data_IF_511878622993
#
_entry.id   IF_511878622993
#
_cell.length_a   1.000
_cell.length_b   1.000
_cell.length_c   1.000
_cell.angle_alpha   90.00
_cell.angle_beta   90.00
_cell.angle_gamma   90.00
#
_symmetry.space_group_name_H-M   'P 1'
#
loop_
_entity.id
_entity.type
_entity.pdbx_description
1 polymer ?
#
# COMPACT_ATOMS: atom_id res chain seq x y z
N UNK A 1 -20.60 13.49 -15.90
CA UNK A 1 -19.22 13.55 -15.69
C UNK A 1 -18.49 14.58 -17.25
N UNK A 2 -17.34 15.49 -16.92
CA UNK A 2 -16.53 16.11 -18.24
C UNK A 2 -15.67 16.70 -17.71
N UNK A 3 -14.21 16.39 -18.02
CA UNK A 3 -13.56 17.41 -17.91
C UNK A 3 -11.57 17.57 -18.62
N UNK A 4 -11.31 18.00 -18.52
CA UNK A 4 -9.86 18.42 -19.24
C UNK A 4 -9.02 18.48 -17.96
N UNK A 5 -7.97 16.84 -18.39
CA UNK A 5 -6.98 16.73 -17.31
C UNK A 5 -5.39 16.76 -18.27
N UNK A 6 -4.21 17.27 -17.32
CA UNK A 6 -3.33 16.98 -18.14
C UNK A 6 -2.79 15.16 -18.76
N UNK A 7 -2.51 14.70 -19.48
CA UNK A 7 -1.77 13.22 -19.75
C UNK A 7 -0.75 12.86 -19.00
N UNK A 8 0.05 13.72 -17.77
CA UNK A 8 0.48 13.56 -16.85
C UNK A 8 -0.12 13.47 -15.90
N UNK A 9 -1.27 13.92 -15.00
CA UNK A 9 -2.25 14.07 -14.16
C UNK A 9 -2.61 12.58 -14.20
N UNK A 10 -3.54 12.49 -15.41
CA UNK A 10 -4.00 10.95 -15.79
C UNK A 10 -3.08 9.95 -15.79
N UNK A 11 -2.34 10.19 -16.25
CA UNK A 11 -1.27 8.97 -16.19
C UNK A 11 -0.45 8.77 -14.16
N UNK A 12 -0.15 9.84 -13.86
CA UNK A 12 0.30 9.43 -12.16
C UNK A 12 -1.01 8.70 -11.24
N UNK A 13 -2.52 9.66 -11.39
CA UNK A 13 -3.45 8.75 -11.01
C UNK A 13 -3.39 7.99 -10.53
N UNK A 14 -3.77 7.29 -12.74
CA UNK A 14 -4.19 5.49 -13.09
C UNK A 14 -3.02 4.52 -12.23
N UNK A 15 -1.37 5.24 -12.16
CA UNK A 15 -0.19 4.48 -11.68
C UNK A 15 -0.63 4.36 -10.37
N UNK A 16 -1.38 4.89 -9.32
CA UNK A 16 -1.24 5.16 -8.06
C UNK A 16 -2.38 3.84 -7.75
N UNK A 17 -3.40 4.43 -8.23
CA UNK A 17 -4.28 3.30 -7.82
C UNK A 17 -4.12 1.94 -9.02
N UNK A 18 -3.64 1.87 -9.59
CA UNK A 18 -3.83 0.64 -10.40
C UNK A 18 -3.05 -0.87 -9.82
N UNK A 19 -2.26 -0.73 -8.57
CA UNK A 19 -1.62 -1.18 -7.92
C UNK A 19 -2.38 -1.84 -6.52
N UNK A 20 -3.62 -1.50 -6.51
CA UNK A 20 -4.23 -2.00 -5.75
C UNK A 20 -5.53 -2.50 -6.08
N UNK A 21 -5.55 -3.07 -7.48
CA UNK A 21 -6.61 -3.42 -8.40
C UNK A 21 -6.23 -4.93 -8.32
N UNK A 22 -6.64 -5.86 -8.35
CA UNK A 22 -6.48 -7.25 -8.55
C UNK A 22 -6.36 -7.81 -9.76
N UNK A 23 -4.99 -8.57 -10.18
CA UNK A 23 -4.99 -8.89 -11.78
C UNK A 23 -6.07 -10.15 -12.40
N UNK A 24 -6.62 -10.75 -11.10
CA UNK A 24 -7.63 -11.76 -11.14
C UNK A 24 -8.50 -11.82 -10.39
N UNK A 25 -10.39 -11.81 -10.57
CA UNK A 25 -11.30 -11.45 -9.38
C UNK A 25 -12.72 -12.21 -10.53
N UNK A 26 -13.28 -12.69 -9.45
CA UNK A 26 -14.42 -13.27 -9.34
C UNK A 26 -15.69 -11.49 -9.84
N UNK A 27 -15.03 -10.56 -9.20
CA UNK A 27 -16.16 -9.37 -8.99
C UNK A 27 -15.59 -8.45 -9.96
N UNK A 28 -15.82 -8.16 -11.18
CA UNK A 28 -15.36 -7.36 -12.18
C UNK A 28 -15.36 -6.22 -12.28
N UNK A 29 -16.21 -5.59 -11.31
CA UNK A 29 -16.04 -3.86 -11.03
C UNK A 29 -14.80 -3.73 -9.75
N UNK A 30 -14.14 -4.47 -9.47
CA UNK A 30 -12.77 -4.44 -8.78
C UNK A 30 -11.89 -4.47 -9.74
N UNK A 31 -12.02 -4.96 -11.35
CA UNK A 31 -10.91 -4.41 -12.21
C UNK A 31 -10.90 -2.99 -13.11
N UNK A 32 -11.99 -2.31 -12.16
CA UNK A 32 -12.31 -1.16 -12.62
C UNK A 32 -11.98 0.17 -11.38
N UNK A 33 -11.56 1.08 -12.06
CA UNK A 33 -10.89 2.95 -11.60
C UNK A 33 -12.38 3.17 -11.57
N UNK A 34 -12.63 3.60 -9.98
CA UNK A 34 -13.97 4.67 -9.40
C UNK A 34 -13.31 6.03 -10.23
N UNK A 35 -13.59 6.77 -10.70
CA UNK A 35 -13.29 8.34 -11.01
C UNK A 35 -14.36 9.00 -10.28
N UNK A 36 -14.43 9.85 -9.75
CA UNK A 36 -15.41 11.20 -8.97
C UNK A 36 -14.77 12.63 -9.46
N UNK A 37 -15.44 13.53 -10.38
CA UNK A 37 -15.17 14.65 -10.72
C UNK A 37 -15.58 15.37 -9.66
N UNK A 38 -14.62 16.46 -8.97
CA UNK A 38 -15.29 17.09 -7.93
C UNK A 38 -15.01 18.59 -8.45
N UNK A 39 -14.82 19.75 -7.92
CA UNK A 39 -14.85 20.95 -8.17
C UNK A 39 -13.65 21.57 -9.11
N UNK A 40 -12.43 21.09 -8.95
CA UNK A 40 -10.84 21.16 -9.20
C UNK A 40 -9.87 20.17 -9.97
N UNK A 41 -10.36 18.97 -9.73
CA UNK A 41 -10.38 17.92 -10.14
C UNK A 41 -10.82 16.64 -9.68
N UNK A 42 -9.95 15.77 -9.94
CA UNK A 42 -10.56 14.61 -9.72
C UNK A 42 -10.41 13.06 -9.03
N UNK A 43 -11.14 12.70 -8.19
CA UNK A 43 -10.92 11.16 -7.20
C UNK A 43 -10.74 9.89 -8.04
N UNK A 44 -9.20 9.00 -7.75
CA UNK A 44 -9.46 8.07 -9.06
C UNK A 44 -9.17 7.01 -7.28
N UNK A 45 -9.77 5.65 -7.80
CA UNK A 45 -10.12 4.83 -6.74
C UNK A 45 -9.86 3.97 -6.92
N UNK A 46 -9.24 2.84 -6.52
CA UNK A 46 -8.97 1.25 -6.68
C UNK A 46 -9.23 0.66 -5.69
N UNK A 47 -9.58 -0.85 -5.80
CA UNK A 47 -9.59 -1.82 -4.49
C UNK A 47 -9.81 -3.41 -5.05
N UNK A 48 -9.08 -4.08 -3.76
CA UNK A 48 -9.17 -5.41 -3.85
C UNK A 48 -10.56 -6.15 -2.93
N UNK A 49 -10.64 -5.04 -1.96
CA UNK A 49 -11.67 -5.32 -0.57
C UNK A 49 -10.56 -5.34 0.53
N UNK A 50 -9.26 -5.78 0.79
CA UNK A 50 -9.00 -5.40 1.60
C UNK A 50 -7.82 -4.58 2.01
N UNK A 51 -7.59 -3.87 0.64
CA UNK A 51 -6.68 -2.36 0.23
C UNK A 51 -7.35 -1.44 -0.90
N UNK A 52 -7.48 -0.35 -0.63
CA UNK A 52 -7.63 0.35 -1.10
C UNK A 52 -6.86 1.75 -1.24
N UNK A 53 -6.85 2.03 -2.23
CA UNK A 53 -6.09 3.57 -2.77
C UNK A 53 -6.97 4.60 -3.65
N UNK A 54 -6.93 6.04 -2.71
CA UNK A 54 -7.58 6.82 -3.60
C UNK A 54 -6.47 8.11 -3.64
N UNK A 55 -6.90 8.47 -4.72
CA UNK A 55 -5.52 9.93 -5.34
C UNK A 55 -6.43 10.98 -5.90
N UNK A 56 -5.97 12.22 -5.39
CA UNK A 56 -6.77 13.26 -6.08
C UNK A 56 -5.33 14.11 -7.18
N UNK A 57 -6.58 13.92 -8.15
CA UNK A 57 -5.60 14.78 -9.40
C UNK A 57 -6.08 16.09 -9.86
N UNK A 58 -5.33 16.75 -10.13
CA UNK A 58 -6.18 18.55 -10.39
C UNK A 58 -6.34 17.83 -12.14
N UNK A 59 -7.41 18.78 -12.50
CA UNK A 59 -7.91 18.77 -13.61
C UNK A 59 -9.45 19.62 -13.89
N UNK A 60 -9.55 20.76 -15.30
CA UNK A 60 -10.70 21.38 -15.11
C UNK A 60 -11.76 20.87 -15.18
N UNK A 61 -12.74 20.55 -14.26
CA UNK A 61 -14.11 19.82 -14.28
C UNK A 61 -15.27 21.05 -15.16
N UNK A 62 -15.85 20.56 -16.02
CA UNK A 62 -17.23 21.06 -16.57
C UNK A 62 -18.29 20.62 -16.39
N UNK A 63 -18.43 19.25 -16.14
CA UNK A 63 -19.35 18.74 -15.79
C UNK A 63 -18.82 17.88 -14.68
N UNK A 64 -19.76 17.61 -12.94
CA UNK A 64 -19.21 17.12 -12.23
C UNK A 64 -19.90 15.41 -12.56
N UNK A 65 -19.53 14.42 -11.59
CA UNK A 65 -20.23 12.83 -11.62
C UNK A 65 -19.43 12.20 -11.84
N UNK A 66 -19.94 11.10 -11.56
CA UNK A 66 -18.43 9.34 -11.29
C UNK A 66 -19.02 8.74 -12.38
N UNK A 67 -17.98 7.78 -12.55
CA UNK A 67 -17.79 6.58 -13.44
C UNK A 67 -16.88 5.56 -13.26
N UNK A 68 -17.31 4.26 -13.34
CA UNK A 68 -16.26 3.19 -13.23
C UNK A 68 -15.58 3.04 -14.79
N UNK A 69 -14.24 2.80 -14.80
CA UNK A 69 -13.54 2.44 -15.99
C UNK A 69 -12.58 1.22 -15.77
N UNK A 70 -12.41 0.50 -16.60
CA UNK A 70 -11.26 -0.67 -16.75
C UNK A 70 -9.56 -0.23 -17.08
N UNK A 71 -9.44 -0.24 -15.46
CA UNK A 71 -8.05 0.38 -14.75
C UNK A 71 -6.84 0.04 -15.91
N UNK A 72 -7.10 -1.32 -15.94
CA UNK A 72 -5.64 -2.17 -17.00
C UNK A 72 -5.46 -1.11 -18.45
N UNK A 73 -6.73 -1.04 -19.09
CA UNK A 73 -6.41 -1.16 -20.40
C UNK A 73 -6.75 0.88 -20.65
N UNK A 74 -7.36 1.44 -19.33
CA UNK A 74 -7.19 2.73 -19.30
C UNK A 74 -5.68 3.45 -18.95
N UNK A 75 -4.57 2.41 -18.26
CA UNK A 75 -3.41 2.97 -18.08
C UNK A 75 -2.67 2.65 -19.05
N UNK A 76 -2.82 1.55 -19.76
CA UNK A 76 -2.45 0.98 -21.43
C UNK A 76 -2.34 2.18 -22.13
N UNK A 77 -3.58 2.79 -22.41
CA UNK A 77 -4.18 3.54 -23.29
C UNK A 77 -2.83 5.09 -23.45
N UNK A 78 -3.32 5.67 -21.88
CA UNK A 78 -2.84 6.72 -21.16
C UNK A 78 -0.98 6.89 -21.70
N UNK A 79 -0.49 5.61 -21.45
CA UNK A 79 0.97 5.52 -21.35
C UNK A 79 1.15 6.06 -23.01
N UNK A 80 0.43 5.52 -24.01
CA UNK A 80 0.72 5.47 -25.44
C UNK A 80 0.02 7.19 -25.76
N UNK A 81 -0.31 7.79 -25.19
CA UNK A 81 -0.83 8.92 -25.40
C UNK A 81 -0.32 10.23 -25.84
N UNK A 82 -0.06 10.97 -26.69
CA UNK A 82 0.89 12.49 -27.21
C UNK A 82 0.39 12.88 -25.79
N UNK A 83 2.02 13.98 -25.59
CA UNK A 83 1.61 15.20 -24.75
C UNK A 83 0.84 16.33 -24.85
N UNK A 84 -0.63 15.98 -24.97
CA UNK A 84 -1.41 16.66 -24.80
C UNK A 84 -2.41 16.60 -23.95
N UNK A 85 -3.93 17.71 -23.63
CA UNK A 85 -4.78 17.78 -22.61
C UNK A 85 -5.43 16.49 -23.40
N UNK A 86 -6.30 15.55 -22.02
CA UNK A 86 -7.00 14.45 -22.56
C UNK A 86 -8.14 15.16 -21.64
N UNK A 87 -9.14 14.89 -22.69
CA UNK A 87 -10.82 15.46 -22.21
C UNK A 87 -11.42 13.76 -22.10
N UNK A 88 -12.39 13.45 -20.97
CA UNK A 88 -12.40 13.00 -20.15
C UNK A 88 -14.17 13.49 -19.85
N UNK A 89 -14.86 12.63 -21.07
CA UNK A 89 -16.37 12.53 -20.92
C UNK A 89 -17.21 11.47 -20.90
N UNK A 90 -18.28 11.35 -20.45
CA UNK A 90 -19.25 10.29 -19.95
C UNK A 90 -20.71 10.32 -20.30
N UNK A 91 -20.90 8.76 -20.93
CA UNK A 91 -21.98 8.88 -21.81
C UNK A 91 -22.92 7.56 -21.10
N UNK A 92 -24.13 7.94 -20.32
CA UNK A 92 -24.36 6.59 -19.73
C UNK A 92 -23.44 5.61 -18.84
N UNK A 93 -23.18 4.35 -18.70
CA UNK A 93 -21.60 3.60 -17.87
C UNK A 93 -20.65 3.84 -19.30
N UNK A 94 -20.65 4.36 -20.03
CA UNK A 94 -19.65 4.44 -20.98
C UNK A 94 -18.38 5.79 -20.80
N UNK A 95 -17.18 5.74 -20.32
CA UNK A 95 -16.62 6.21 -20.78
C UNK A 95 -15.69 6.74 -22.37
N UNK A 96 -15.77 8.20 -22.20
CA UNK A 96 -14.62 8.80 -23.81
C UNK A 96 -13.73 9.79 -23.65
N UNK A 97 -12.32 8.83 -23.97
CA UNK A 97 -11.12 9.91 -23.75
C UNK A 97 -10.86 10.59 -25.25
N UNK A 98 -10.63 11.68 -25.28
CA UNK A 98 -10.04 12.28 -26.31
C UNK A 98 -8.73 13.15 -25.81
N UNK A 99 -7.70 12.93 -27.34
CA UNK A 99 -6.49 13.36 -27.00
C UNK A 99 -5.88 13.63 -28.64
N UNK A 100 -5.84 14.79 -28.73
CA UNK A 100 -5.48 15.17 -30.17
C UNK A 100 -6.73 14.65 -31.19
N UNK A 101 -6.07 13.49 -32.42
CA UNK A 101 -6.37 12.90 -33.17
C UNK A 101 -6.92 11.10 -32.52
N UNK A 102 -6.67 11.07 -31.36
CA UNK A 102 -7.05 10.12 -30.89
C UNK A 102 -8.38 9.77 -29.97
N UNK A 103 -9.16 8.60 -30.00
CA UNK A 103 -10.26 9.11 -29.24
C UNK A 103 -10.78 7.30 -29.15
N UNK A 104 -11.09 7.12 -28.09
CA UNK A 104 -11.17 6.10 -27.05
C UNK A 104 -12.59 6.01 -26.16
N UNK A 105 -13.23 4.98 -26.49
CA UNK A 105 -14.51 4.88 -26.09
C UNK A 105 -14.45 3.09 -25.35
N UNK A 106 -14.88 3.35 -23.83
CA UNK A 106 -14.51 2.06 -22.68
C UNK A 106 -15.80 2.27 -21.77
N UNK A 107 -16.45 0.87 -21.81
CA UNK A 107 -17.48 0.38 -21.24
C UNK A 107 -17.42 0.35 -19.45
N UNK A 108 -17.70 1.37 -19.08
CA UNK A 108 -17.11 0.90 -17.42
C UNK A 108 -18.33 -0.19 -16.83
N UNK A 109 -18.79 0.46 -15.56
CA UNK A 109 -19.83 -0.59 -15.06
C UNK A 109 -20.36 0.43 -13.93
N UNK A 110 -21.72 0.37 -13.24
CA UNK A 110 -22.57 0.82 -12.64
C UNK A 110 -21.87 1.08 -11.54
N UNK A 111 -21.48 2.79 -11.38
CA UNK A 111 -21.02 3.36 -9.80
C UNK A 111 -21.70 2.64 -8.72
N UNK A 112 -22.77 2.33 -8.36
CA UNK A 112 -23.26 1.50 -7.25
C UNK A 112 -22.70 0.01 -7.09
N UNK A 113 -22.06 -0.45 -7.78
CA UNK A 113 -21.75 -1.83 -8.35
C UNK A 113 -20.39 -1.60 -7.11
N UNK A 114 -19.60 -0.11 -7.67
CA UNK A 114 -17.75 -0.45 -6.58
C UNK A 114 -18.00 -0.14 -5.15
N UNK A 115 -17.45 -1.10 -4.53
CA UNK A 115 -17.41 -1.06 -3.31
C UNK A 115 -17.46 0.57 -2.56
N UNK A 116 -17.78 1.37 -1.43
CA UNK A 116 -18.10 1.97 -0.97
C UNK A 116 -15.95 1.83 -0.09
N UNK A 117 -15.37 3.03 -0.11
CA UNK A 117 -14.30 2.97 0.81
C UNK A 117 -14.35 3.18 1.84
N UNK A 118 -13.53 2.48 2.93
CA UNK A 118 -13.76 2.13 4.53
C UNK A 118 -13.77 4.12 4.79
N UNK A 119 -14.68 4.04 6.03
CA UNK A 119 -14.64 5.19 6.31
C UNK A 119 -13.58 5.34 7.99
N UNK A 120 -13.20 6.64 8.00
CA UNK A 120 -11.97 6.68 8.87
C UNK A 120 -12.03 8.51 8.92
N UNK A 121 -12.20 8.69 10.00
CA UNK A 121 -12.03 9.90 10.33
C UNK A 121 -10.50 10.29 10.99
N UNK A 122 -9.78 10.97 9.83
CA UNK A 122 -8.79 11.59 9.63
C UNK A 122 -8.41 12.93 10.69
N UNK A 123 -9.54 13.78 11.15
CA UNK A 123 -9.41 14.79 12.35
C UNK A 123 -9.30 14.49 13.39
N UNK A 124 -9.42 13.26 13.46
CA UNK A 124 -8.89 12.74 15.32
C UNK A 124 -8.33 11.58 14.96
N UNK A 125 -7.56 11.38 13.88
CA UNK A 125 -5.72 10.81 13.62
C UNK A 125 -4.57 11.21 14.48
N UNK A 126 -3.69 10.65 13.98
CA UNK A 126 -2.48 11.00 14.78
C UNK A 126 -1.31 11.13 13.65
N UNK A 127 -0.37 11.97 13.99
CA UNK A 127 0.28 12.27 12.52
C UNK A 127 1.76 10.88 12.98
N UNK A 128 2.57 10.51 11.75
CA UNK A 128 3.63 9.95 11.62
C UNK A 128 4.91 10.17 10.49
N UNK A 129 5.98 10.47 11.09
CA UNK A 129 7.02 10.34 10.42
C UNK A 129 7.32 9.52 9.15
N UNK A 130 7.19 9.88 7.46
CA UNK A 130 7.45 9.07 6.82
C UNK A 130 8.47 8.02 6.72
N UNK A 131 9.35 8.60 6.93
CA UNK A 131 10.62 8.25 6.89
C UNK A 131 10.93 7.06 8.10
N UNK A 132 10.32 7.69 9.65
CA UNK A 132 10.33 6.23 10.21
C UNK A 132 9.28 5.07 10.51
N UNK A 133 8.33 5.38 9.50
CA UNK A 133 7.68 4.55 8.78
C UNK A 133 8.17 3.43 7.97
N UNK A 134 8.21 4.48 7.22
CA UNK A 134 9.12 3.00 5.70
C UNK A 134 10.25 2.43 6.28
N UNK A 135 11.14 3.22 7.09
CA UNK A 135 12.15 2.89 7.99
C UNK A 135 11.72 1.21 8.84
N UNK A 136 10.41 1.31 9.60
CA UNK A 136 10.04 0.33 9.97
C UNK A 136 9.73 -0.16 9.23
N UNK A 137 9.11 -0.72 8.35
CA UNK A 137 8.38 -1.59 7.05
C UNK A 137 8.87 -1.83 6.61
N UNK A 138 10.44 -1.52 6.02
CA UNK A 138 11.37 -1.98 5.11
C UNK A 138 12.12 -3.28 6.25
N UNK A 139 12.05 -3.14 7.40
CA UNK A 139 13.25 -3.77 8.19
C UNK A 139 12.25 -4.48 8.84
N UNK A 140 10.87 -4.75 8.82
CA UNK A 140 10.30 -6.14 9.50
C UNK A 140 9.05 -6.69 8.15
N UNK A 141 8.48 -6.29 7.09
CA UNK A 141 7.67 -6.78 6.55
C UNK A 141 7.99 -8.18 5.74
N UNK A 142 9.52 -8.55 5.18
CA UNK A 142 9.82 -9.30 4.91
C UNK A 142 9.70 -10.85 5.59
N UNK A 143 9.56 -10.50 6.95
CA UNK A 143 9.71 -11.77 8.21
C UNK A 143 8.13 -12.25 7.98
N UNK A 144 7.42 -12.19 7.58
CA UNK A 144 5.64 -12.51 7.78
C UNK A 144 5.33 -14.02 7.58
N UNK A 145 4.64 -14.77 7.57
CA UNK A 145 4.36 -15.66 7.24
C UNK A 145 3.49 -16.09 5.91
N UNK A 146 3.69 -16.68 4.87
CA UNK A 146 2.68 -16.91 4.04
C UNK A 146 1.89 -18.40 4.30
N UNK A 147 1.89 -18.66 5.46
CA UNK A 147 0.75 -20.15 5.93
C UNK A 147 -0.70 -19.47 6.17
N UNK A 148 -1.54 -19.91 5.75
CA UNK A 148 -2.80 -19.89 5.74
C UNK A 148 -3.50 -20.04 7.42
N UNK A 149 -2.79 -21.10 7.84
CA UNK A 149 -2.85 -22.20 9.14
C UNK A 149 -2.80 -20.83 10.47
N UNK A 150 -1.91 -19.73 10.31
CA UNK A 150 -1.66 -18.87 11.57
C UNK A 150 -1.87 -17.42 10.43
N UNK A 151 -3.40 -17.01 10.47
CA UNK A 151 -3.06 -15.99 9.96
C UNK A 151 -3.14 -14.61 10.53
N UNK A 152 -2.63 -14.26 11.63
CA UNK A 152 -1.86 -13.71 12.50
C UNK A 152 -0.63 -13.44 11.97
N UNK A 153 -0.03 -14.37 11.75
CA UNK A 153 1.31 -14.20 11.18
C UNK A 153 1.36 -13.75 9.48
N UNK A 154 0.51 -13.56 9.02
CA UNK A 154 0.71 -13.15 7.57
C UNK A 154 0.47 -11.64 7.75
N UNK A 155 0.44 -10.55 8.81
CA UNK A 155 0.66 -9.37 9.25
C UNK A 155 1.77 -8.58 9.48
N UNK A 156 1.93 -7.87 9.90
CA UNK A 156 2.67 -6.95 10.60
C UNK A 156 2.06 -6.57 11.64
N UNK A 157 2.47 -6.77 13.02
CA UNK A 157 2.19 -6.24 14.13
C UNK A 157 2.79 -5.08 13.85
N UNK A 158 2.38 -3.88 14.35
CA UNK A 158 2.56 -2.80 14.62
C UNK A 158 2.05 -2.02 16.18
N UNK A 159 2.68 -2.06 16.95
CA UNK A 159 2.85 -1.54 18.43
C UNK A 159 3.09 -0.18 18.55
N UNK A 160 2.00 0.79 18.80
CA UNK A 160 1.83 2.57 19.32
C UNK A 160 2.01 2.22 20.91
N UNK A 161 3.06 2.98 21.51
CA UNK A 161 3.01 3.03 22.79
C UNK A 161 3.43 4.66 23.11
N UNK A 162 3.30 5.47 24.48
CA UNK A 162 3.58 6.72 24.21
C UNK A 162 5.47 6.78 24.06
N UNK A 163 5.50 7.35 23.44
CA UNK A 163 6.58 8.36 22.69
C UNK A 163 7.28 7.14 21.75
N UNK A 164 6.61 5.90 22.02
CA UNK A 164 7.07 5.17 20.91
C UNK A 164 6.59 4.34 19.92
N UNK A 165 7.47 3.78 18.68
CA UNK A 165 6.15 2.85 17.88
C UNK A 165 7.30 1.63 17.13
N UNK A 166 6.33 0.44 17.17
CA UNK A 166 7.04 -0.63 16.74
C UNK A 166 7.07 -1.77 15.85
N UNK A 167 7.72 -2.11 14.66
CA UNK A 167 7.02 -3.14 14.09
C UNK A 167 7.74 -4.12 14.49
N UNK A 168 6.84 -5.48 13.91
CA UNK A 168 7.25 -6.88 14.09
C UNK A 168 6.59 -7.51 13.38
N UNK A 169 7.17 -8.98 13.17
CA UNK A 169 7.23 -9.93 11.94
C UNK A 169 7.57 -10.81 12.40
N UNK A 170 6.92 -12.12 11.56
CA UNK A 170 7.93 -13.77 12.18
C UNK A 170 6.93 -14.45 11.33
N UNK A 171 7.66 -15.31 10.75
CA UNK A 171 7.06 -16.75 9.98
C UNK A 171 7.49 -18.17 10.99
N UNK A 172 7.34 -17.59 12.20
CA UNK A 172 8.12 -19.10 12.76
C UNK A 172 9.20 -19.45 13.21
N UNK A 173 10.11 -19.08 12.09
CA UNK A 173 11.04 -19.68 11.41
C UNK A 173 12.48 -18.16 11.73
N UNK A 174 11.58 -17.23 11.22
CA UNK A 174 12.59 -15.92 11.86
C UNK A 174 11.91 -15.04 12.76
N UNK A 175 12.56 -13.89 12.99
CA UNK A 175 11.77 -12.73 13.32
C UNK A 175 12.42 -11.50 13.45
N UNK A 176 11.99 -10.43 12.88
CA UNK A 176 12.16 -9.23 12.84
C UNK A 176 11.76 -8.19 13.44
N UNK A 177 11.93 -7.55 13.90
CA UNK A 177 11.30 -6.40 14.93
C UNK A 177 12.60 -5.33 14.89
N UNK A 178 11.48 -3.60 14.92
CA UNK A 178 12.13 -2.43 14.49
C UNK A 178 11.27 -1.51 15.54
N UNK A 179 11.89 -0.64 16.29
CA UNK A 179 11.48 0.57 17.22
C UNK A 179 12.05 1.99 16.59
N UNK A 180 11.21 2.95 16.61
CA UNK A 180 11.59 4.65 16.61
C UNK A 180 10.90 5.20 17.59
N UNK A 181 11.08 5.90 18.31
CA UNK A 181 10.66 6.90 19.19
C UNK A 181 9.11 7.78 18.05
N UNK A 182 8.15 8.04 18.99
CA UNK A 182 7.31 7.95 18.31
C UNK A 182 7.24 9.62 18.31
N UNK A 183 7.21 10.41 16.67
CA UNK A 183 7.33 12.20 16.55
C UNK A 183 5.86 12.45 17.24
N UNK A 184 5.08 11.98 17.16
CA UNK A 184 3.70 12.67 17.27
C UNK A 184 3.49 12.27 18.92
N UNK A 185 3.08 13.25 19.83
CA UNK A 185 2.30 13.04 20.86
C UNK A 185 0.60 12.45 20.86
N UNK A 186 0.29 12.35 20.34
CA UNK A 186 -1.53 12.25 19.81
C UNK A 186 -1.96 10.94 19.14
N UNK A 187 -0.81 9.97 19.11
CA UNK A 187 -1.03 8.61 18.78
C UNK A 187 -1.84 7.58 19.72
N UNK A 188 -2.46 6.89 19.38
CA UNK A 188 -2.86 5.93 20.33
C UNK A 188 -2.06 4.71 20.80
N UNK A 189 -2.20 4.28 22.46
CA UNK A 189 -1.63 3.63 22.65
C UNK A 189 -2.59 2.24 22.26
N UNK A 190 -2.08 1.86 21.44
CA UNK A 190 -2.80 0.43 20.53
C UNK A 190 -2.04 -0.81 19.81
N UNK A 191 -2.49 -1.43 19.57
CA UNK A 191 -1.75 -2.57 18.54
C UNK A 191 -2.36 -2.98 17.33
N UNK A 192 -1.87 -3.07 16.09
CA UNK A 192 -2.60 -3.30 14.71
C UNK A 192 -2.08 -4.78 14.12
N UNK A 193 -2.38 -5.53 13.47
CA UNK A 193 -1.83 -6.00 12.98
C UNK A 193 -2.41 -6.02 11.52
N UNK A 194 -1.45 -5.36 10.61
CA UNK A 194 -1.34 -4.70 9.16
C UNK A 194 -0.57 -5.74 8.42
N UNK A 195 -1.62 -6.00 7.04
CA UNK A 195 -1.18 -6.68 6.18
C UNK A 195 -0.12 -6.10 4.88
N UNK A 196 0.63 -7.07 4.82
CA UNK A 196 1.94 -6.24 4.22
C UNK A 196 1.85 -5.68 2.94
N UNK A 197 0.75 -6.32 2.16
CA UNK A 197 -0.03 -5.33 0.77
C UNK A 197 -0.12 -4.19 1.17
N UNK A 198 -0.95 -3.70 1.83
CA UNK A 198 -1.10 -2.15 2.76
C UNK A 198 0.37 -1.20 2.74
N UNK A 199 1.27 -1.88 3.42
CA UNK A 199 2.47 -1.49 3.77
C UNK A 199 3.03 -1.21 2.73
N UNK A 200 2.90 -2.00 1.53
CA UNK A 200 3.61 -2.06 0.63
C UNK A 200 3.03 -1.09 -0.14
N UNK A 201 1.78 -0.58 -0.85
CA UNK A 201 1.03 0.48 -0.97
C UNK A 201 1.32 1.87 -0.14
N UNK A 202 1.27 1.90 0.92
CA UNK A 202 2.22 2.91 1.77
C UNK A 202 3.61 3.56 0.90
N UNK A 203 4.55 2.36 1.24
CA UNK A 203 5.94 2.55 0.62
C UNK A 203 6.14 2.88 -0.50
N UNK A 204 5.09 2.78 -1.18
CA UNK A 204 5.11 2.83 -2.64
C UNK A 204 4.30 4.48 -3.04
N UNK A 205 3.86 5.14 -2.25
CA UNK A 205 2.83 6.22 -2.94
C UNK A 205 3.28 7.29 -1.65
N UNK A 206 3.75 6.71 -0.86
CA UNK A 206 3.98 8.12 0.41
C UNK A 206 6.00 8.00 -0.04
N UNK A 207 6.62 9.04 -0.40
CA UNK A 207 7.89 9.09 -0.75
C UNK A 207 8.65 8.95 0.70
N UNK A 208 8.31 8.85 1.86
CA UNK A 208 8.67 9.05 2.99
C UNK A 208 9.50 10.21 3.53
N UNK A 209 9.58 11.48 2.60
CA UNK A 209 9.76 12.89 3.45
C UNK A 209 8.81 13.84 4.32
N UNK A 210 7.44 13.29 3.66
CA UNK A 210 6.45 14.60 4.43
C UNK A 210 6.15 13.17 5.86
N UNK A 211 4.98 14.12 6.61
CA UNK A 211 4.20 13.57 7.60
C UNK A 211 3.15 12.68 7.25
N UNK A 212 2.93 11.55 7.93
CA UNK A 212 1.46 11.10 6.97
C UNK A 212 0.63 10.94 8.52
N UNK A 213 -0.71 11.21 7.77
CA UNK A 213 -1.65 11.51 8.97
C UNK A 213 -2.40 9.67 8.87
N UNK A 214 -2.51 9.53 9.93
CA UNK A 214 -2.96 8.24 10.03
C UNK A 214 -4.22 8.44 11.07
N UNK A 215 -5.45 7.59 10.63
CA UNK A 215 -6.69 7.13 11.44
C UNK A 215 -7.29 5.63 11.52
N UNK A 216 -7.85 5.54 13.00
CA UNK A 216 -8.89 4.40 12.46
C UNK A 216 -10.03 4.74 12.52
N UNK A 217 -10.78 3.49 11.87
CA UNK A 217 -12.68 3.65 11.65
C UNK A 217 -12.66 1.84 11.98
N UNK A 218 -13.20 1.71 12.72
CA UNK A 218 -14.08 0.26 13.02
C UNK A 218 -12.66 -0.51 12.86
N UNK A 219 -12.51 -1.82 11.83
CA UNK A 219 -11.53 -2.90 11.56
C UNK A 219 -10.26 -1.99 10.57
N UNK A 220 -10.71 -1.18 9.80
CA UNK A 220 -9.42 -0.18 8.73
C UNK A 220 -8.49 1.21 9.57
N UNK A 221 -7.14 0.44 9.02
CA UNK A 221 -6.55 2.15 9.16
C UNK A 221 -6.62 2.82 7.51
N UNK A 222 -6.71 4.13 7.76
CA UNK A 222 -6.16 5.24 6.73
C UNK A 222 -4.88 5.74 6.87
N UNK A 223 -4.08 5.84 6.04
CA UNK A 223 -2.98 6.68 6.01
C UNK A 223 -3.31 7.96 4.68
N UNK A 224 -2.81 9.19 5.03
CA UNK A 224 -3.33 10.30 4.18
C UNK A 224 -2.26 11.55 3.75
N UNK A 225 -1.76 11.88 3.09
CA UNK A 225 -0.36 12.88 2.63
C UNK A 225 -0.87 13.04 1.18
N UNK A 226 -0.35 14.56 0.93
CA UNK A 226 -0.96 15.15 -0.37
C UNK A 226 -1.72 14.84 -1.33
N UNK A 227 -2.77 14.61 -1.07
CA UNK A 227 -4.38 13.93 -1.70
C UNK A 227 -4.38 12.75 -2.25
N UNK A 228 -3.36 11.67 -1.08
CA UNK A 228 -3.72 10.12 -1.68
C UNK A 228 -3.86 9.94 -0.24
N UNK A 229 -4.67 8.78 -0.47
CA UNK A 229 -5.26 7.84 0.59
C UNK A 229 -5.10 6.53 0.45
N UNK A 230 -4.71 5.59 1.99
CA UNK A 230 -4.33 4.59 1.47
C UNK A 230 -5.22 3.62 2.92
N UNK A 231 -6.23 2.88 2.30
CA UNK A 231 -6.94 2.09 3.16
C UNK A 231 -6.84 0.70 3.37
N UNK A 232 -6.54 0.18 5.08
CA UNK A 232 -6.14 -1.33 4.44
C UNK A 232 -7.16 -1.93 5.51
N UNK A 233 -8.01 -3.24 5.50
CA UNK A 233 -8.41 -3.78 6.55
C UNK A 233 -7.44 -4.64 7.60
N UNK A 234 -7.17 -4.23 9.14
CA UNK A 234 -6.93 -5.01 9.47
C UNK A 234 -7.05 -6.51 10.08
N UNK A 235 -5.75 -7.31 10.26
CA UNK A 235 -6.24 -8.93 10.53
C UNK A 235 -6.33 -8.59 11.80
N UNK A 236 -8.03 -9.62 12.19
CA UNK A 236 -7.79 -9.40 13.68
C UNK A 236 -7.96 -10.80 14.91
N UNK A 237 -7.16 -10.79 15.43
CA UNK A 237 -6.82 -11.44 16.40
C UNK A 237 -5.78 -11.08 17.34
N UNK A 238 -5.16 -11.70 18.02
CA UNK A 238 -3.75 -11.47 18.88
C UNK A 238 -2.57 -12.37 18.82
N UNK A 239 -1.80 -10.83 18.16
CA UNK A 239 -0.69 -11.42 17.80
C UNK A 239 0.50 -12.12 18.69
N UNK A 240 1.59 -13.32 18.48
CA UNK A 240 1.72 -13.86 19.62
C UNK A 240 2.89 -13.43 20.55
N UNK A 241 3.32 -13.60 21.80
CA UNK A 241 4.24 -13.03 22.68
C UNK A 241 5.49 -13.69 21.87
N UNK A 242 6.10 -12.51 21.46
CA UNK A 242 7.42 -12.65 20.51
C UNK A 242 8.55 -12.07 21.37
N UNK A 243 8.66 -11.78 22.87
CA UNK A 243 9.36 -11.65 23.32
C UNK A 243 10.33 -12.77 23.89
N UNK A 244 9.32 -13.71 24.23
CA UNK A 244 9.89 -14.98 24.57
C UNK A 244 10.63 -15.89 23.55
N UNK A 245 10.79 -15.29 21.93
CA UNK A 245 11.11 -15.92 21.84
C UNK A 245 13.32 -15.27 20.98
N UNK A 246 13.00 -14.10 22.01
CA UNK A 246 14.11 -13.61 22.03
C UNK A 246 15.48 -13.86 22.64
N UNK A 247 16.86 -14.83 22.53
CA UNK A 247 17.62 -15.34 23.33
C UNK A 247 17.60 -13.65 24.67
N UNK A 248 18.23 -13.85 25.81
CA UNK A 248 18.51 -12.86 26.28
C UNK A 248 19.83 -13.19 27.34
N UNK A 249 20.22 -14.72 27.15
CA UNK A 249 21.29 -14.69 27.87
C UNK A 249 22.28 -15.53 26.94
N UNK A 250 23.18 -14.65 26.02
CA UNK A 250 23.46 -15.43 24.37
C UNK A 250 25.37 -14.61 25.09
N UNK A 251 25.90 -15.84 25.61
CA UNK A 251 27.55 -15.36 25.55
C UNK A 251 28.68 -15.05 24.56
N UNK A 252 27.94 -15.58 23.30
CA UNK A 252 28.78 -16.11 21.82
C UNK A 252 28.33 -15.16 20.89
N UNK A 253 29.45 -14.11 20.62
CA UNK A 253 29.43 -12.70 19.69
C UNK A 253 30.06 -13.54 18.56
N UNK A 254 29.48 -12.78 17.23
CA UNK A 254 30.17 -12.62 15.99
C UNK A 254 30.09 -11.61 15.47
N UNK A 255 31.19 -10.41 15.21
CA UNK A 255 31.49 -9.43 14.58
C UNK A 255 31.92 -9.38 12.82
N UNK A 256 31.01 -9.24 12.30
CA UNK A 256 31.51 -9.67 10.98
C UNK A 256 31.51 -8.20 10.14
N UNK A 257 32.07 -8.15 8.58
CA UNK A 257 31.51 -7.01 7.92
C UNK A 257 30.32 -7.37 7.04
N UNK A 258 29.12 -6.67 7.40
CA UNK A 258 27.91 -7.29 6.25
C UNK A 258 27.94 -7.76 4.69
N UNK A 259 28.56 -6.60 3.99
CA UNK A 259 28.73 -7.13 2.78
C UNK A 259 29.70 -7.86 2.28
N UNK A 260 30.62 -8.31 2.85
CA UNK A 260 32.01 -9.45 2.60
C UNK A 260 30.86 -10.70 3.63
N UNK A 261 29.71 -10.79 4.36
CA UNK A 261 29.05 -12.06 4.80
C UNK A 261 28.16 -11.73 3.88
N UNK A 262 27.50 -10.87 3.60
CA UNK A 262 26.41 -11.52 2.97
C UNK A 262 26.90 -11.84 1.36
N UNK A 263 27.74 -11.03 0.95
CA UNK A 263 28.48 -11.88 -0.68
C UNK A 263 28.82 -13.32 0.04
N UNK A 264 29.20 -13.37 1.22
CA UNK A 264 29.93 -15.11 1.47
C UNK A 264 28.29 -16.02 1.38
N UNK A 265 27.67 -15.76 1.97
CA UNK A 265 26.44 -16.24 2.19
C UNK A 265 25.56 -16.57 0.77
N UNK A 266 25.77 -15.42 0.01
CA UNK A 266 24.80 -15.26 -1.68
C UNK A 266 25.92 -16.55 -2.63
N UNK A 267 27.38 -16.70 -2.34
CA UNK A 267 27.74 -17.58 -3.14
C UNK A 267 27.77 -19.06 -2.20
N UNK A 268 27.82 -19.81 -1.43
CA UNK A 268 27.58 -20.37 -0.88
C UNK A 268 25.80 -21.03 -0.76
N UNK A 269 24.99 -20.06 -0.64
CA UNK A 269 23.59 -20.47 -1.47
C UNK A 269 23.48 -20.96 -2.91
N UNK A 270 24.17 -20.47 -3.82
CA UNK A 270 24.42 -21.24 -4.99
C UNK A 270 24.98 -22.22 -5.19
N UNK A 271 25.41 -23.08 -4.44
CA UNK A 271 25.36 -24.62 -3.94
C UNK A 271 24.75 -25.09 -2.75
N UNK A 272 24.00 -24.90 -2.18
CA UNK A 272 23.33 -24.88 -1.13
C UNK A 272 21.94 -26.38 -2.03
N UNK A 273 21.78 -26.93 -0.98
CA UNK A 273 20.81 -27.79 -1.35
C UNK A 273 19.41 -27.09 -1.99
N UNK A 274 19.01 -27.53 -2.89
CA UNK A 274 17.47 -27.03 -3.46
C UNK A 274 16.13 -27.56 -2.54
N UNK A 275 16.97 -28.25 -1.59
CA UNK A 275 15.60 -28.94 -0.95
C UNK A 275 15.87 -28.31 0.58
N UNK A 276 16.96 -28.22 1.00
CA UNK A 276 16.78 -27.20 2.95
C UNK A 276 17.62 -26.17 2.52
N UNK A 277 18.34 -25.29 1.53
CA UNK A 277 19.24 -24.49 1.71
C UNK A 277 20.50 -24.07 2.84
N UNK A 278 20.50 -25.02 3.20
CA UNK A 278 21.11 -24.81 4.58
C UNK A 278 22.57 -24.53 4.46
N UNK A 279 23.24 -23.44 5.02
CA UNK A 279 24.95 -23.35 4.88
C UNK A 279 25.33 -23.52 6.15
N UNK A 280 26.62 -24.21 6.53
CA UNK A 280 27.04 -24.20 7.78
C UNK A 280 28.33 -23.11 8.32
N UNK A 281 28.13 -22.86 9.13
CA UNK A 281 29.04 -21.63 9.57
C UNK A 281 30.09 -21.99 10.88
N UNK A 282 30.83 -22.10 10.18
CA UNK A 282 31.83 -22.36 11.75
C UNK A 282 32.51 -21.00 12.22
N UNK A 283 32.51 -20.57 13.27
CA UNK A 283 33.48 -19.71 14.04
C UNK A 283 34.43 -19.84 14.32
N UNK A 284 35.86 -19.74 15.14
CA UNK A 284 37.25 -19.82 14.94
C UNK A 284 36.96 -19.10 16.53
#
# INVERSE_FOLDING_TARGET
>A
MNCLITRQNLHRGLAAVSASIPTKTTLPVLSNILFEAGQDGIWMSGTDLDVAVRVWVPAEVKDQGSITAPGKKLQEIVRELADQPVELSTRGDQIELRCGKSHFKLNGLPVDSFPTLPEVDFETGWSVKGADLHGLIKNTSFAVSSEESRPILNGVLWELRDGHMRMVATNGHRLARKGVAAGSSNAPSADFIVPPTALQQVQRLFEGEEDLEVAKGGNHLGFRADGTEVYTRLIEGTYPNYEQVIPKDNDKFAVVDKNAFASAVRRMAVVASDQTHRIRMAFE
#
